data_IF_354215389928
#
_entry.id   IF_354215389928
#
_cell.length_a   1.000
_cell.length_b   1.000
_cell.length_c   1.000
_cell.angle_alpha   90.00
_cell.angle_beta   90.00
_cell.angle_gamma   90.00
#
_symmetry.space_group_name_H-M   'P 1'
#
loop_
_entity.id
_entity.type
_entity.pdbx_description
1 polymer ?
#
# COMPACT_ATOMS: atom_id res chain seq x y z
N UNK A 1 15.09 15.14 -17.91
CA UNK A 1 13.90 16.18 -18.73
C UNK A 1 12.79 16.12 -17.80
N UNK A 2 12.48 16.99 -16.98
CA UNK A 2 11.43 16.85 -16.21
C UNK A 2 10.11 16.89 -17.28
N UNK A 3 9.04 16.16 -16.57
CA UNK A 3 8.23 15.58 -17.44
C UNK A 3 6.80 16.65 -16.83
N UNK A 4 6.43 17.69 -17.67
CA UNK A 4 5.58 18.07 -17.68
C UNK A 4 4.04 17.63 -16.44
N UNK A 5 3.63 18.47 -15.76
CA UNK A 5 2.10 17.70 -14.56
C UNK A 5 0.79 16.97 -15.43
N UNK A 6 0.86 17.10 -16.57
CA UNK A 6 -0.48 16.51 -17.80
C UNK A 6 0.84 16.01 -18.60
N UNK A 7 1.81 15.66 -18.66
CA UNK A 7 2.39 14.21 -18.93
C UNK A 7 2.94 13.61 -17.94
N UNK A 8 2.99 13.30 -16.86
CA UNK A 8 2.69 12.53 -15.82
C UNK A 8 0.89 11.73 -15.18
N UNK A 9 0.15 12.86 -15.45
CA UNK A 9 -1.16 11.60 -15.54
C UNK A 9 -1.41 10.86 -16.82
N UNK A 10 -0.71 11.37 -18.38
CA UNK A 10 -1.20 10.59 -19.10
C UNK A 10 0.15 9.17 -18.96
N UNK A 11 1.17 9.27 -18.39
CA UNK A 11 2.09 8.03 -18.48
C UNK A 11 0.90 6.83 -17.44
N UNK A 12 0.35 7.41 -16.52
CA UNK A 12 -0.44 6.03 -14.88
C UNK A 12 -1.95 5.71 -16.05
N UNK A 13 -1.98 6.78 -17.14
CA UNK A 13 -3.36 6.50 -17.54
C UNK A 13 -3.29 5.06 -19.03
N UNK A 14 -2.13 4.35 -19.18
CA UNK A 14 -1.61 3.86 -20.27
C UNK A 14 -1.63 2.56 -19.30
N UNK A 15 -2.02 2.04 -17.81
CA UNK A 15 -2.01 0.96 -17.90
C UNK A 15 -3.55 0.91 -17.38
N UNK A 16 -4.41 -0.33 -18.06
CA UNK A 16 -5.79 -0.48 -17.98
C UNK A 16 -5.88 -1.16 -16.74
N UNK A 17 -4.96 -1.64 -16.04
CA UNK A 17 -5.30 -2.30 -14.52
C UNK A 17 -6.05 -1.35 -13.27
N UNK A 18 -6.75 -2.69 -12.91
CA UNK A 18 -7.68 -1.70 -11.69
C UNK A 18 -6.81 -1.82 -10.68
N UNK A 19 -7.13 -0.79 -9.64
CA UNK A 19 -5.88 -0.21 -8.39
C UNK A 19 -6.97 -1.19 -7.33
N UNK A 20 -5.92 -2.63 -7.25
CA UNK A 20 -6.54 -3.95 -6.27
C UNK A 20 -6.13 -3.88 -4.93
N UNK A 21 -4.75 -3.25 -5.20
CA UNK A 21 -3.52 -3.07 -4.01
C UNK A 21 -3.42 -2.37 -3.68
N UNK A 22 -3.27 -1.61 -2.44
CA UNK A 22 -2.98 -0.33 -1.52
C UNK A 22 -1.45 -0.67 -0.81
N UNK A 23 -0.60 -0.37 -1.44
CA UNK A 23 1.10 -1.05 -1.07
C UNK A 23 1.16 0.43 -0.40
N UNK A 24 2.20 0.25 1.00
CA UNK A 24 2.38 0.93 1.95
C UNK A 24 3.65 0.80 1.91
N UNK A 25 4.86 1.24 1.39
CA UNK A 25 6.50 1.46 1.06
C UNK A 25 6.43 0.91 -0.65
N UNK A 26 7.35 1.96 -1.00
CA UNK A 26 8.00 2.21 -2.34
C UNK A 26 9.47 1.88 -2.25
N UNK A 27 10.04 0.72 -1.47
CA UNK A 27 11.39 -0.13 -1.50
C UNK A 27 11.55 -0.79 -2.56
N UNK A 28 13.01 -0.94 -2.67
CA UNK A 28 13.63 -2.19 -3.49
C UNK A 28 12.45 -3.62 -3.12
N UNK A 29 12.55 -4.10 -2.14
CA UNK A 29 11.95 -5.69 -1.70
C UNK A 29 10.41 -5.23 -2.13
N UNK A 30 9.31 -4.08 -1.61
CA UNK A 30 8.21 -4.80 -2.60
C UNK A 30 8.28 -4.41 -3.95
N UNK A 31 8.71 -3.86 -4.70
CA UNK A 31 9.14 -3.51 -6.15
C UNK A 31 9.88 -4.71 -6.25
N UNK A 32 9.94 -5.42 -6.36
CA UNK A 32 11.17 -6.93 -6.84
C UNK A 32 10.25 -8.31 -6.85
N UNK A 33 9.85 -8.07 -5.36
CA UNK A 33 9.18 -8.79 -4.75
C UNK A 33 7.55 -8.86 -5.53
N UNK A 34 6.65 -8.40 -4.53
CA UNK A 34 5.35 -7.71 -4.97
C UNK A 34 5.06 -7.18 -6.30
N UNK A 35 5.63 -6.31 -6.83
CA UNK A 35 6.00 -5.58 -8.03
C UNK A 35 5.74 -6.84 -9.21
N UNK A 36 7.16 -7.51 -8.70
CA UNK A 36 7.32 -8.81 -9.79
C UNK A 36 6.09 -9.47 -9.91
N UNK A 37 5.65 -10.28 -8.67
CA UNK A 37 4.70 -11.50 -8.32
C UNK A 37 3.30 -10.60 -8.49
N UNK A 38 3.02 -9.65 -8.88
CA UNK A 38 1.69 -8.72 -9.64
C UNK A 38 1.58 -9.20 -11.04
N UNK A 39 3.10 -8.69 -11.54
CA UNK A 39 3.18 -8.66 -12.70
C UNK A 39 3.27 -10.12 -13.74
N UNK A 40 3.40 -11.26 -12.87
CA UNK A 40 3.46 -12.76 -13.47
C UNK A 40 2.04 -12.73 -13.21
N UNK A 41 1.45 -12.70 -12.18
CA UNK A 41 0.20 -12.92 -11.98
C UNK A 41 -1.32 -12.09 -13.14
N UNK A 42 -0.59 -11.14 -13.65
CA UNK A 42 -1.34 -10.46 -14.80
C UNK A 42 -1.03 -10.79 -15.79
N UNK A 43 -0.06 -11.59 -15.97
CA UNK A 43 0.94 -12.18 -17.31
C UNK A 43 0.04 -13.61 -17.87
N UNK A 44 -0.61 -14.21 -16.69
CA UNK A 44 -1.01 -15.70 -17.04
C UNK A 44 -2.27 -15.76 -16.75
N UNK A 45 -2.83 -14.66 -15.99
CA UNK A 45 -4.31 -13.93 -16.08
C UNK A 45 -4.99 -13.12 -16.52
N UNK A 46 -6.40 -12.62 -16.43
CA UNK A 46 -7.13 -11.55 -16.77
C UNK A 46 -7.59 -10.65 -15.64
N UNK A 47 -6.54 -11.01 -14.73
CA UNK A 47 -6.80 -10.03 -13.48
C UNK A 47 -6.94 -8.78 -13.26
N UNK A 48 -5.84 -8.23 -13.71
CA UNK A 48 -5.06 -7.10 -14.03
C UNK A 48 -5.29 -6.44 -12.93
N UNK A 49 -4.43 -7.10 -12.18
CA UNK A 49 -4.26 -6.13 -10.84
C UNK A 49 -3.31 -4.72 -10.75
N UNK A 50 -3.51 -3.69 -10.31
CA UNK A 50 -3.05 -2.57 -10.25
C UNK A 50 -2.69 -2.27 -8.99
N UNK A 51 -1.22 -1.18 -8.54
CA UNK A 51 -0.80 -1.52 -7.34
C UNK A 51 -0.94 0.58 -7.34
N UNK A 52 -1.83 0.67 -6.20
CA UNK A 52 -1.43 2.09 -5.82
C UNK A 52 -0.30 2.25 -4.28
N UNK A 53 0.77 2.92 -4.89
CA UNK A 53 2.01 2.88 -4.06
C UNK A 53 1.67 4.26 -3.09
N UNK A 54 1.90 3.63 -1.70
CA UNK A 54 1.64 5.41 -0.48
C UNK A 54 2.86 5.43 -0.26
N UNK A 55 3.27 6.48 0.17
CA UNK A 55 5.04 6.65 1.20
C UNK A 55 4.23 6.81 2.52
N UNK A 56 5.02 5.48 3.12
CA UNK A 56 4.70 5.79 4.36
C UNK A 56 5.68 6.69 5.06
N UNK A 57 6.81 7.16 4.72
CA UNK A 57 7.79 8.45 5.19
C UNK A 57 7.46 9.24 5.06
N UNK A 58 7.63 10.53 5.57
CA UNK A 58 7.83 11.88 4.76
C UNK A 58 8.92 11.99 3.72
N UNK A 59 10.40 11.62 3.79
CA UNK A 59 11.50 11.36 2.47
C UNK A 59 11.21 10.28 2.15
N UNK A 60 10.76 9.79 0.94
CA UNK A 60 10.41 8.53 0.46
C UNK A 60 10.46 8.82 -1.37
N UNK A 61 10.58 7.56 -1.99
CA UNK A 61 10.47 7.65 -3.38
C UNK A 61 9.80 7.74 -4.10
N UNK A 62 8.37 8.27 -3.80
CA UNK A 62 7.19 8.15 -4.29
C UNK A 62 7.24 9.34 -6.10
N UNK A 63 8.10 10.23 -5.52
CA UNK A 63 8.08 11.19 -6.80
C UNK A 63 9.06 10.49 -7.55
N UNK A 64 10.08 9.75 -7.32
CA UNK A 64 10.69 8.90 -8.43
C UNK A 64 9.97 8.24 -9.58
N UNK A 65 9.10 7.47 -8.71
CA UNK A 65 8.11 6.46 -9.12
C UNK A 65 7.27 7.51 -10.20
N UNK A 66 6.54 8.29 -9.42
CA UNK A 66 5.63 9.45 -10.03
C UNK A 66 6.25 9.69 -11.95
N UNK A 67 7.66 10.32 -11.80
CA UNK A 67 8.76 10.83 -12.68
C UNK A 67 8.93 9.83 -13.64
N UNK A 68 8.74 8.66 -13.22
CA UNK A 68 8.86 7.04 -14.33
C UNK A 68 7.87 6.78 -15.09
N UNK A 69 6.59 7.48 -14.37
CA UNK A 69 4.75 6.75 -14.63
C UNK A 69 4.65 5.38 -14.13
N UNK A 70 5.17 5.27 -12.52
CA UNK A 70 5.05 3.89 -12.45
C UNK A 70 5.71 3.10 -13.10
N UNK A 71 6.74 2.95 -14.01
CA UNK A 71 6.95 1.75 -14.34
C UNK A 71 9.05 1.95 -13.82
N UNK A 72 9.63 0.79 -14.51
CA UNK A 72 10.57 0.28 -13.38
C UNK A 72 11.36 -0.41 -14.14
N UNK A 73 12.35 -0.97 -14.35
CA UNK A 73 13.36 -1.58 -14.88
C UNK A 73 13.62 -2.98 -13.57
N UNK A 74 13.19 -4.11 -13.47
CA UNK A 74 13.23 -5.07 -12.72
C UNK A 74 14.51 -6.45 -12.93
N UNK A 75 15.70 -6.26 -12.60
CA UNK A 75 16.73 -7.15 -13.00
C UNK A 75 16.89 -8.47 -12.15
N UNK A 76 16.66 -9.56 -12.99
CA UNK A 76 16.64 -10.89 -12.08
C UNK A 76 17.73 -11.76 -12.46
N UNK A 77 18.90 -11.73 -11.08
CA UNK A 77 20.54 -12.34 -11.60
C UNK A 77 20.33 -13.74 -10.53
N UNK A 78 20.68 -14.90 -11.23
CA UNK A 78 20.66 -16.05 -10.37
C UNK A 78 21.29 -17.29 -11.27
N UNK A 79 20.83 -18.48 -10.68
CA UNK A 79 21.77 -19.44 -10.96
C UNK A 79 19.84 -20.24 -10.75
N UNK A 80 19.72 -21.20 -12.44
CA UNK A 80 18.58 -21.63 -12.91
C UNK A 80 18.90 -23.31 -13.48
N UNK A 81 18.92 -24.56 -13.26
CA UNK A 81 19.42 -25.61 -14.08
C UNK A 81 21.10 -25.39 -14.20
N UNK A 82 21.48 -24.93 -12.98
CA UNK A 82 23.31 -24.87 -13.26
C UNK A 82 23.87 -23.96 -13.94
N UNK A 83 22.94 -23.15 -14.85
CA UNK A 83 23.20 -21.97 -15.94
C UNK A 83 22.89 -20.23 -14.74
N UNK A 84 24.10 -19.60 -15.06
CA UNK A 84 24.29 -18.03 -14.55
C UNK A 84 22.63 -17.87 -15.51
N UNK A 85 21.98 -17.01 -15.18
CA UNK A 85 20.97 -16.43 -15.97
C UNK A 85 21.05 -14.47 -15.12
N UNK A 86 20.47 -13.75 -16.23
CA UNK A 86 20.39 -12.00 -16.05
C UNK A 86 19.39 -11.93 -16.80
N UNK A 87 18.40 -11.91 -16.40
CA UNK A 87 16.95 -11.31 -17.21
C UNK A 87 16.58 -9.84 -16.96
N UNK A 88 16.50 -9.05 -18.08
CA UNK A 88 15.83 -7.51 -17.21
C UNK A 88 14.10 -7.75 -17.61
N UNK A 89 13.55 -7.03 -16.83
CA UNK A 89 12.13 -7.03 -16.47
C UNK A 89 11.25 -5.39 -16.31
N UNK A 90 10.75 -5.34 -17.40
CA UNK A 90 9.97 -4.31 -17.27
C UNK A 90 8.66 -4.20 -16.62
N UNK A 91 8.40 -3.66 -15.14
CA UNK A 91 7.65 -3.67 -14.71
C UNK A 91 6.37 -2.80 -14.53
N UNK A 92 5.36 -3.04 -15.09
CA UNK A 92 3.83 -1.63 -15.11
C UNK A 92 3.16 -1.47 -14.62
N UNK A 93 2.84 -2.17 -13.47
CA UNK A 93 1.58 -2.86 -12.50
C UNK A 93 1.17 -1.39 -11.37
N UNK A 94 2.34 -0.47 -10.98
CA UNK A 94 1.92 0.52 -10.17
C UNK A 94 1.06 1.45 -11.31
N UNK A 95 -0.27 1.71 -10.79
CA UNK A 95 -1.17 2.53 -11.72
C UNK A 95 -1.51 3.68 -10.93
N UNK A 96 -0.85 4.46 -9.42
CA UNK A 96 -0.95 5.33 -9.18
C UNK A 96 0.17 5.77 -7.74
N UNK A 97 0.35 6.72 -7.72
CA UNK A 97 1.62 7.17 -6.13
C UNK A 97 1.00 8.39 -5.42
N UNK A 98 0.91 7.89 -4.16
CA UNK A 98 0.34 8.83 -3.13
C UNK A 98 1.18 9.11 -2.36
N UNK A 99 1.22 10.60 -1.86
CA UNK A 99 2.50 11.24 -0.87
C UNK A 99 1.51 12.02 0.14
N UNK A 100 1.18 11.13 1.35
CA UNK A 100 0.19 11.76 2.57
C UNK A 100 0.78 12.78 3.06
N UNK A 101 2.20 13.05 2.87
CA UNK A 101 2.52 14.60 3.66
C UNK A 101 2.60 15.46 2.53
N UNK A 102 1.84 15.25 1.14
CA UNK A 102 2.21 16.30 0.35
C UNK A 102 0.18 16.65 0.11
N UNK A 103 -0.08 15.73 0.14
CA UNK A 103 -1.85 15.39 -0.21
C UNK A 103 -2.33 14.41 0.55
N UNK A 104 -3.06 14.63 2.08
CA UNK A 104 -3.46 13.62 2.77
C UNK A 104 -5.02 13.16 2.67
N UNK A 105 -6.03 14.23 1.89
CA UNK A 105 -6.75 13.71 1.19
C UNK A 105 -6.88 13.11 -0.01
N UNK A 106 -6.13 13.03 -1.07
CA UNK A 106 -5.68 12.15 -1.77
C UNK A 106 -5.47 10.83 -1.56
N UNK A 107 -4.37 10.78 -0.33
CA UNK A 107 -4.41 9.44 0.02
C UNK A 107 -5.60 8.81 0.89
N UNK A 108 -6.08 9.45 1.55
CA UNK A 108 -7.55 8.92 2.49
C UNK A 108 -9.01 8.97 1.03
N UNK A 109 -8.76 9.31 -0.50
CA UNK A 109 -9.30 9.13 -1.20
C UNK A 109 -9.26 7.46 -1.88
N UNK A 110 -7.85 6.95 -1.69
CA UNK A 110 -7.88 5.42 -1.74
C UNK A 110 -9.28 4.89 -1.27
N UNK A 111 -9.35 5.20 0.32
CA UNK A 111 -9.61 4.11 1.28
C UNK A 111 -11.66 4.08 0.35
N UNK A 112 -11.33 5.07 -0.11
CA UNK A 112 -13.34 4.99 -0.94
C UNK A 112 -13.19 4.18 -2.18
N UNK A 113 -12.12 3.63 -2.63
CA UNK A 113 -11.80 2.59 -3.53
C UNK A 113 -13.28 1.73 -3.55
N UNK A 114 -13.64 0.92 -4.18
CA UNK A 114 -14.64 0.02 -3.49
C UNK A 114 -13.84 -1.32 -4.33
N UNK A 115 -12.90 -1.03 -5.20
CA UNK A 115 -11.99 -2.12 -6.21
C UNK A 115 -10.74 -2.71 -5.21
N UNK A 116 -10.62 -2.14 -4.32
CA UNK A 116 -8.87 -2.66 -3.29
C UNK A 116 -9.49 -3.60 -2.39
N UNK A 117 -9.00 -4.40 -2.36
CA UNK A 117 -8.86 -5.57 -1.73
C UNK A 117 -7.72 -6.04 -0.62
N UNK A 118 -6.81 -5.27 -1.39
CA UNK A 118 -5.53 -5.90 -0.70
C UNK A 118 -4.12 -4.54 -0.41
N UNK A 119 -3.99 -5.15 1.42
CA UNK A 119 -3.06 -3.60 1.80
C UNK A 119 -2.07 -4.96 1.87
N UNK A 120 -0.52 -4.02 1.41
CA UNK A 120 0.42 -4.25 1.51
C UNK A 120 1.41 -3.87 2.31
N UNK A 121 2.44 -4.26 3.06
CA UNK A 121 3.38 -3.19 3.89
C UNK A 121 4.71 -3.83 4.15
N UNK A 122 6.02 -2.89 3.71
CA UNK A 122 6.85 -3.32 3.94
C UNK A 122 7.79 -1.84 4.84
N UNK A 123 7.17 -1.23 5.80
CA UNK A 123 7.72 -0.01 6.29
C UNK A 123 9.12 0.16 7.50
N UNK A 124 10.11 -1.16 7.33
CA UNK A 124 10.99 -1.23 7.50
C UNK A 124 10.87 -2.14 8.99
N UNK A 125 11.86 -2.68 10.39
CA UNK A 125 11.57 -3.48 11.33
C UNK A 125 10.79 -2.86 12.17
N UNK A 126 11.09 -1.40 12.13
CA UNK A 126 10.32 -0.30 13.12
C UNK A 126 9.07 0.52 12.93
N UNK A 127 8.69 -0.63 12.06
CA UNK A 127 7.29 0.41 11.40
C UNK A 127 6.18 0.23 11.90
N UNK A 128 5.91 -0.97 12.36
CA UNK A 128 4.90 -1.68 13.67
C UNK A 128 4.95 -1.22 14.53
N UNK A 129 4.74 -0.08 15.04
CA UNK A 129 4.95 0.46 16.41
C UNK A 129 3.73 1.11 16.43
N UNK A 130 3.24 1.39 17.99
CA UNK A 130 2.31 2.09 18.07
C UNK A 130 2.99 3.06 19.15
N UNK A 131 2.42 4.48 19.35
CA UNK A 131 2.92 5.41 19.48
C UNK A 131 1.56 6.55 20.26
N UNK A 132 1.59 6.88 21.54
CA UNK A 132 0.65 7.68 22.38
C UNK A 132 0.52 9.12 21.66
N UNK A 133 1.52 9.54 20.84
CA UNK A 133 1.72 11.18 20.43
C UNK A 133 0.89 11.11 19.21
N UNK A 134 0.79 10.09 18.50
CA UNK A 134 0.03 10.13 17.00
C UNK A 134 -1.19 10.34 17.36
N UNK A 135 -1.71 11.78 17.11
CA UNK A 135 -3.44 11.70 17.18
C UNK A 135 -4.25 11.47 15.93
N UNK A 136 -5.50 11.93 16.20
CA UNK A 136 -6.61 11.22 14.94
C UNK A 136 -6.70 12.56 14.26
N UNK A 137 -6.44 13.36 14.41
CA UNK A 137 -6.62 14.84 13.98
C UNK A 137 -5.10 15.19 12.99
N UNK A 138 -3.57 14.05 13.28
CA UNK A 138 -2.51 14.62 12.47
C UNK A 138 -3.18 14.06 10.90
N UNK A 139 -2.17 14.91 9.99
CA UNK A 139 -2.14 14.84 8.46
C UNK A 139 -0.94 14.93 7.75
N UNK A 140 0.00 13.87 7.89
CA UNK A 140 -0.88 12.58 8.46
C UNK A 140 -0.29 12.11 9.84
N UNK A 141 -0.69 11.22 10.31
CA UNK A 141 -0.33 10.63 11.51
C UNK A 141 1.81 10.38 11.10
N UNK A 142 2.44 10.26 12.30
CA UNK A 142 3.69 10.18 12.19
C UNK A 142 4.17 8.38 11.64
N UNK A 143 3.45 7.59 12.06
CA UNK A 143 3.73 5.88 12.76
C UNK A 143 2.54 5.23 11.28
N UNK A 144 3.02 4.19 10.66
CA UNK A 144 2.54 3.63 9.76
C UNK A 144 0.77 3.00 10.30
N UNK A 145 1.26 2.64 11.26
CA UNK A 145 -0.38 1.88 11.91
C UNK A 145 -1.18 2.60 12.01
N UNK A 146 -0.52 4.31 12.64
CA UNK A 146 -1.34 5.06 13.04
C UNK A 146 -2.16 5.65 11.44
N UNK A 147 -1.48 5.92 10.33
CA UNK A 147 -2.10 6.08 9.00
C UNK A 147 -2.57 5.04 8.87
N UNK A 148 -2.45 4.15 9.14
CA UNK A 148 -3.02 3.02 8.06
C UNK A 148 -4.87 2.81 9.39
N UNK A 149 -4.74 3.24 10.46
CA UNK A 149 -5.73 3.09 11.50
C UNK A 149 -6.69 4.04 10.81
N UNK A 150 -6.19 5.46 10.51
CA UNK A 150 -6.78 6.80 9.90
C UNK A 150 -7.44 6.45 8.74
N UNK A 151 -7.10 5.48 7.70
CA UNK A 151 -7.39 4.63 6.63
C UNK A 151 -8.17 4.06 6.47
N UNK A 152 -8.42 3.11 7.09
CA UNK A 152 -9.60 2.19 7.81
C UNK A 152 -10.93 2.76 8.16
N UNK A 153 -10.39 3.95 9.24
CA UNK A 153 -11.39 4.64 9.37
C UNK A 153 -12.08 5.09 8.54
N UNK A 154 -12.15 5.32 7.50
CA UNK A 154 -12.22 6.60 6.43
C UNK A 154 -13.43 6.01 5.61
N UNK A 155 -12.63 3.93 5.44
CA UNK A 155 -13.01 2.99 4.80
C UNK A 155 -14.25 2.69 4.93
N UNK A 156 -14.55 2.36 7.04
CA UNK A 156 -15.27 2.12 7.33
C UNK A 156 -16.53 3.05 7.57
N UNK A 157 -16.25 4.38 7.73
CA UNK A 157 -17.35 5.14 7.61
C UNK A 157 -18.00 5.39 6.00
N UNK A 158 -16.98 5.56 4.74
CA UNK A 158 -17.31 5.73 3.95
C UNK A 158 -18.51 4.33 3.25
N UNK A 159 -18.28 3.15 3.72
CA UNK A 159 -18.62 1.82 3.39
C UNK A 159 -20.08 1.58 4.21
N UNK A 160 -20.53 2.56 5.60
CA UNK A 160 -21.18 1.98 6.74
C UNK A 160 -20.77 0.99 7.48
N UNK A 161 -19.51 0.57 7.40
CA UNK A 161 -19.83 -0.81 7.87
C UNK A 161 -19.63 -1.98 7.54
N UNK A 162 -20.24 -1.98 6.30
CA UNK A 162 -20.13 -3.01 5.14
C UNK A 162 -19.07 -4.07 5.01
N UNK A 163 -19.72 -5.69 5.41
CA UNK A 163 -18.65 -6.90 6.09
C UNK A 163 -17.71 -6.90 4.85
N UNK A 164 -18.54 -6.76 3.05
CA UNK A 164 -17.41 -6.68 2.00
C UNK A 164 -16.77 -6.18 1.50
N UNK A 165 -16.69 -4.80 2.23
CA UNK A 165 -15.72 -3.88 2.42
C UNK A 165 -13.74 -3.91 2.80
N UNK A 166 -13.90 -5.22 3.61
CA UNK A 166 -12.51 -5.50 4.33
C UNK A 166 -11.67 -5.52 3.91
N UNK A 167 -10.37 -5.90 4.03
CA UNK A 167 -9.07 -5.93 2.92
C UNK A 167 -8.89 -7.06 3.60
N UNK A 168 -7.75 -7.76 3.01
CA UNK A 168 -6.79 -8.85 3.12
C UNK A 168 -5.47 -7.89 3.44
N UNK A 169 -4.84 -8.22 4.51
CA UNK A 169 -3.74 -7.90 5.07
C UNK A 169 -2.32 -8.53 4.70
N UNK A 170 -1.29 -8.48 4.26
CA UNK A 170 -0.15 -9.29 3.39
C UNK A 170 1.07 -8.02 3.88
N UNK A 171 0.89 -8.08 5.51
CA UNK A 171 2.45 -7.37 5.76
C UNK A 171 3.91 -8.29 5.92
N UNK A 172 4.32 -7.25 5.15
CA UNK A 172 5.93 -7.99 4.68
C UNK A 172 7.03 -7.31 5.73
N UNK A 173 6.90 -6.62 6.55
CA UNK A 173 8.10 -6.45 8.03
C UNK A 173 8.84 -7.96 8.48
N UNK A 174 10.34 -7.71 8.64
CA UNK A 174 10.67 -8.84 9.30
C UNK A 174 10.63 -8.77 10.77
N UNK A 175 9.16 -9.46 10.82
CA UNK A 175 8.86 -9.26 12.50
C UNK A 175 7.60 -10.41 12.74
N UNK A 176 8.13 -11.02 13.71
CA UNK A 176 7.43 -12.41 13.85
C UNK A 176 6.49 -11.94 14.12
N UNK A 177 5.28 -12.87 13.75
CA UNK A 177 3.57 -12.10 13.69
C UNK A 177 3.59 -10.97 13.25
N UNK A 178 4.35 -10.37 11.96
CA UNK A 178 3.97 -9.04 12.10
C UNK A 178 2.48 -8.65 11.72
N UNK A 179 1.65 -9.74 11.21
CA UNK A 179 0.06 -9.54 11.03
C UNK A 179 -0.76 -8.86 12.84
N UNK A 180 0.03 -10.20 13.49
CA UNK A 180 -1.20 -9.61 14.69
C UNK A 180 -0.48 -8.87 15.45
N UNK A 181 1.27 -8.24 15.02
CA UNK A 181 0.97 -7.37 15.76
C UNK A 181 0.60 -5.90 15.16
N UNK A 182 0.51 -5.78 13.78
CA UNK A 182 -0.12 -4.75 13.23
C UNK A 182 -1.87 -4.71 13.03
N UNK A 183 -2.37 -5.56 13.55
CA UNK A 183 -3.58 -5.65 14.18
C UNK A 183 -3.64 -4.82 15.53
N UNK A 184 -2.85 -5.51 16.25
CA UNK A 184 -2.56 -5.36 17.93
C UNK A 184 -2.72 -3.81 17.86
N UNK A 185 -1.38 -2.86 17.11
CA UNK A 185 -1.86 -1.32 16.91
C UNK A 185 -2.57 -0.36 16.61
N UNK A 186 -3.36 -1.39 15.60
CA UNK A 186 -4.57 -0.59 14.97
C UNK A 186 -5.66 -0.45 16.08
N UNK A 187 -6.05 -1.86 16.98
CA UNK A 187 -7.12 -1.83 18.32
C UNK A 187 -6.45 -0.72 19.11
N UNK A 188 -5.29 -0.79 19.25
CA UNK A 188 -4.77 0.80 20.51
C UNK A 188 -4.87 1.97 19.83
N UNK A 189 -4.67 1.99 18.34
CA UNK A 189 -5.10 3.37 18.17
C UNK A 189 -6.90 3.22 18.21
N UNK A 190 -7.82 2.46 17.65
CA UNK A 190 -9.08 2.72 18.27
C UNK A 190 -9.26 2.72 19.78
N UNK A 191 -8.87 2.35 20.28
CA UNK A 191 -9.02 2.82 21.95
C UNK A 191 -8.50 3.94 22.23
N UNK A 192 -7.20 4.26 21.60
CA UNK A 192 -6.85 5.62 21.91
C UNK A 192 -7.61 7.16 21.85
N UNK A 193 -8.31 6.30 20.56
CA UNK A 193 -8.55 7.40 19.99
C UNK A 193 -10.27 7.55 20.06
N UNK A 194 -10.84 6.89 20.90
CA UNK A 194 -11.72 6.72 21.56
C UNK A 194 -12.98 6.14 20.03
N UNK A 195 -12.40 5.83 18.53
CA UNK A 195 -13.69 5.11 17.90
C UNK A 195 -14.20 4.48 18.45
N UNK A 196 -15.43 4.05 17.60
CA UNK A 196 -16.80 3.29 18.06
C UNK A 196 -16.35 1.69 18.01
N UNK A 197 -16.53 1.16 18.86
CA UNK A 197 -17.18 -0.73 18.75
C UNK A 197 -17.44 -0.78 17.80
N UNK A 198 -18.31 -0.66 16.63
CA UNK A 198 -18.50 -1.01 15.56
C UNK A 198 -17.66 -0.87 14.71
N UNK A 199 -16.96 -0.18 14.43
CA UNK A 199 -15.61 -0.39 13.94
C UNK A 199 -14.40 -1.01 14.11
N UNK A 200 -14.16 -1.34 15.66
CA UNK A 200 -13.51 -2.60 16.22
C UNK A 200 -13.97 -4.39 16.24
N UNK A 201 -15.67 -3.68 15.94
CA UNK A 201 -15.98 -5.37 15.48
C UNK A 201 -15.78 -5.14 13.92
N UNK A 202 -16.10 -4.46 13.37
CA UNK A 202 -15.42 -4.55 12.00
C UNK A 202 -13.93 -4.86 11.45
N UNK A 203 -12.68 -4.72 12.31
CA UNK A 203 -11.72 -4.59 12.23
C UNK A 203 -11.45 -6.36 12.46
N UNK A 204 -12.34 -6.60 12.96
CA UNK A 204 -12.16 -8.24 14.20
C UNK A 204 -12.56 -9.11 12.79
N UNK A 205 -13.38 -8.64 12.55
CA UNK A 205 -14.51 -9.40 11.80
C UNK A 205 -14.64 -9.84 10.23
N UNK A 206 -14.05 -8.94 9.83
CA UNK A 206 -13.97 -8.49 8.19
C UNK A 206 -13.06 -7.73 7.65
N UNK A 207 -12.44 -8.38 8.35
CA UNK A 207 -10.53 -8.32 7.64
C UNK A 207 -9.58 -9.14 8.10
N UNK A 208 -8.80 -9.62 7.17
CA UNK A 208 -7.77 -10.78 7.11
C UNK A 208 -6.51 -10.04 7.49
N UNK A 209 -6.08 -10.36 8.59
CA UNK A 209 -4.22 -10.27 9.08
C UNK A 209 -3.57 -11.43 9.01
#
# INVERSE_FOLDING_TARGET
MKLKEGDKKTLFKRNSFKTKIVQFGEGNFLRAFIGHTVDEINAISDLKLGIAVVQPIANGLVEKLEQQGGAYTLFLNGIVDGKDIEEKKLIQNIVSTHDPYKDFNDFLALAKNPDVDYIISNTTEAGILFDKSDLFEDKPQKNFPAKLTRFLWERFTHFEGDANKGFHFLPCELINHNADQLRNCILKYIALWGLSSNFRDWIEQHNLF
#
